data_IF_530194626568
#
_entry.id   IF_530194626568
#
_cell.length_a   1.000
_cell.length_b   1.000
_cell.length_c   1.000
_cell.angle_alpha   90.00
_cell.angle_beta   90.00
_cell.angle_gamma   90.00
#
_symmetry.space_group_name_H-M   'P 1'
#
loop_
_entity.id
_entity.type
_entity.pdbx_description
1 polymer ?
#
# COMPACT_ATOMS: atom_id res chain seq x y z
N UNK A 1 0.97 -0.50 -5.23
CA UNK A 1 0.84 0.93 -6.37
C UNK A 1 -0.74 0.00 -6.88
N UNK A 2 -1.21 0.88 -7.41
CA UNK A 2 -2.41 0.87 -8.04
C UNK A 2 -2.40 0.74 -9.57
N UNK A 3 -2.88 0.30 -10.56
CA UNK A 3 -3.29 0.33 -11.84
C UNK A 3 -1.24 1.14 -12.42
N UNK A 4 -0.19 1.03 -11.58
CA UNK A 4 0.56 1.60 -12.23
C UNK A 4 1.42 3.18 -11.71
N UNK A 5 -0.19 3.62 -10.55
CA UNK A 5 0.23 4.61 -9.74
C UNK A 5 0.64 4.70 -8.67
N UNK A 6 1.45 5.31 -7.48
CA UNK A 6 2.07 5.75 -6.33
C UNK A 6 0.38 5.92 -5.55
N UNK A 7 0.08 5.81 -4.66
CA UNK A 7 -0.31 5.85 -3.82
C UNK A 7 0.21 5.72 -2.12
N UNK A 8 0.65 6.67 -1.42
CA UNK A 8 0.63 6.41 0.16
C UNK A 8 -0.34 6.23 0.86
N UNK A 9 -0.55 5.50 1.97
CA UNK A 9 -1.67 4.81 2.42
C UNK A 9 -1.63 6.09 4.10
N UNK A 10 -2.45 6.70 4.43
CA UNK A 10 -2.78 7.89 5.38
C UNK A 10 -3.10 7.37 6.61
N UNK A 11 -4.03 6.76 6.46
CA UNK A 11 -4.72 6.13 7.48
C UNK A 11 -5.24 4.50 6.65
N UNK A 12 -5.68 3.64 7.71
CA UNK A 12 -6.00 2.04 8.04
C UNK A 12 -7.18 1.85 8.81
N UNK A 13 -8.29 1.62 8.59
CA UNK A 13 -9.62 1.37 9.13
C UNK A 13 -10.05 -0.54 9.19
N UNK A 14 -10.21 -1.04 10.33
CA UNK A 14 -10.78 -2.46 10.11
C UNK A 14 -12.29 -1.85 9.65
N UNK A 15 -12.89 -2.96 9.02
CA UNK A 15 -14.33 -3.12 8.56
C UNK A 15 -14.73 -4.31 9.21
N UNK A 16 -16.17 -4.80 9.37
CA UNK A 16 -16.73 -5.90 9.57
C UNK A 16 -16.11 -6.67 8.89
N UNK A 17 -16.40 -8.29 8.85
CA UNK A 17 -16.01 -8.81 8.03
C UNK A 17 -14.46 -9.35 7.70
N UNK A 18 -13.43 -8.81 8.61
CA UNK A 18 -12.17 -8.60 8.61
C UNK A 18 -11.56 -7.95 7.25
N UNK A 19 -12.26 -7.62 6.65
CA UNK A 19 -11.96 -6.05 5.57
C UNK A 19 -11.19 -5.04 6.22
N UNK A 20 -10.79 -4.67 5.45
CA UNK A 20 -9.68 -3.45 5.53
C UNK A 20 -10.02 -2.09 4.47
N UNK A 21 -10.09 -0.86 4.90
CA UNK A 21 -10.55 -0.16 4.22
C UNK A 21 -8.97 0.90 4.20
N UNK A 22 -8.52 1.53 3.09
CA UNK A 22 -7.16 2.36 2.99
C UNK A 22 -7.30 3.90 2.73
N UNK A 23 -7.30 4.44 3.58
CA UNK A 23 -7.20 6.36 3.21
C UNK A 23 -6.14 6.52 3.01
N UNK A 24 -5.95 7.23 1.05
CA UNK A 24 -4.44 7.73 0.98
C UNK A 24 -4.62 9.14 0.87
N UNK A 25 -3.58 9.50 0.59
CA UNK A 25 -3.16 11.23 0.87
C UNK A 25 -4.10 11.96 0.27
N UNK A 26 -4.25 11.11 -1.17
CA UNK A 26 -4.81 12.19 -2.43
C UNK A 26 -6.81 12.26 -1.64
N UNK A 27 -6.96 11.57 -0.61
CA UNK A 27 -8.40 11.08 -0.34
C UNK A 27 -9.31 10.39 -0.58
N UNK A 28 -8.58 9.54 -1.76
CA UNK A 28 -8.83 8.17 -2.48
C UNK A 28 -8.89 7.06 -1.13
N UNK A 29 -10.10 6.04 -1.44
CA UNK A 29 -10.13 5.13 -0.47
C UNK A 29 -10.01 4.22 -1.17
N UNK A 30 -9.65 2.76 -1.04
CA UNK A 30 -9.73 1.47 -1.40
C UNK A 30 -9.51 0.48 -0.25
N UNK A 31 -10.34 -0.54 -0.79
CA UNK A 31 -11.34 -1.41 0.42
C UNK A 31 -10.76 -2.87 -0.14
N UNK A 32 -9.89 -3.24 0.67
CA UNK A 32 -9.36 -4.73 0.80
C UNK A 32 -10.21 -5.51 1.07
N UNK A 33 -10.86 -7.00 0.63
CA UNK A 33 -11.56 -7.58 0.98
C UNK A 33 -10.71 -8.89 1.28
N UNK A 34 -11.08 -10.39 1.37
CA UNK A 34 -10.47 -11.32 1.91
C UNK A 34 -10.24 -11.84 0.22
N UNK A 35 -10.50 -11.87 -0.84
CA UNK A 35 -10.33 -11.86 -2.03
C UNK A 35 -9.43 -10.98 -2.49
N UNK A 36 -8.99 -10.01 -2.20
CA UNK A 36 -7.91 -8.95 -3.10
C UNK A 36 -6.62 -9.69 -2.52
N UNK A 37 -5.82 -9.92 -3.42
CA UNK A 37 -4.62 -10.19 -3.75
C UNK A 37 -3.73 -8.77 -3.79
N UNK A 38 -2.37 -8.60 -2.61
CA UNK A 38 -1.88 -7.71 -2.68
C UNK A 38 -0.62 -8.02 -2.41
N UNK A 39 0.09 -7.58 -3.41
CA UNK A 39 1.92 -7.86 -3.86
C UNK A 39 2.87 -6.78 -3.14
N UNK A 40 3.30 -7.24 -2.28
CA UNK A 40 4.46 -6.08 -1.25
C UNK A 40 5.58 -6.21 -2.40
N UNK A 41 6.18 -4.62 -3.07
CA UNK A 41 7.21 -4.92 -3.87
C UNK A 41 7.94 -3.81 -3.04
N UNK A 42 9.76 -3.99 -2.66
CA UNK A 42 10.04 -2.94 -2.34
C UNK A 42 11.14 -2.24 -3.17
N UNK A 43 10.95 -1.14 -3.59
CA UNK A 43 11.78 -0.43 -4.97
C UNK A 43 13.07 -0.46 -4.03
N UNK A 44 14.21 -1.54 -4.51
CA UNK A 44 15.92 -1.47 -4.32
C UNK A 44 16.48 -0.61 -5.39
N UNK A 45 16.91 0.66 -4.82
CA UNK A 45 17.89 1.41 -5.51
C UNK A 45 19.02 0.90 -4.56
N UNK A 46 20.07 0.12 -5.94
CA UNK A 46 21.41 -0.30 -5.54
C UNK A 46 22.02 0.27 -5.47
N UNK A 47 22.28 1.82 -5.46
CA UNK A 47 22.94 2.90 -5.00
C UNK A 47 23.22 3.21 -3.86
N UNK A 48 21.54 3.30 -3.24
CA UNK A 48 21.64 3.57 -1.56
C UNK A 48 21.97 2.09 -1.02
N UNK A 49 21.74 1.11 -1.56
CA UNK A 49 22.39 -0.24 -0.73
C UNK A 49 23.57 0.04 -0.13
N UNK A 50 24.34 0.60 -1.18
CA UNK A 50 25.89 0.63 -0.94
C UNK A 50 26.31 1.82 0.06
N UNK A 51 25.20 2.78 0.40
CA UNK A 51 25.83 3.92 1.55
C UNK A 51 25.26 3.04 2.77
N UNK A 52 24.66 1.96 3.21
CA UNK A 52 24.62 1.41 4.12
C UNK A 52 24.69 0.36 4.98
N UNK A 53 26.40 -0.23 4.26
CA UNK A 53 26.75 -0.77 4.84
C UNK A 53 28.21 -0.80 4.75
#
# INVERSE_FOLDING_TARGET
MVGGHRFTVADMTELRGGAKRLLFDSGESFTVTRTTILWAARRTDPRLARRRR
#
